data_IF_304201797352
#
_entry.id   IF_304201797352
#
_cell.length_a   1.000
_cell.length_b   1.000
_cell.length_c   1.000
_cell.angle_alpha   90.00
_cell.angle_beta   90.00
_cell.angle_gamma   90.00
#
_symmetry.space_group_name_H-M   'P 1'
#
loop_
_entity.id
_entity.type
_entity.pdbx_description
1 polymer ?
#
# COMPACT_ATOMS: atom_id res chain seq x y z
N UNK A 1 -6.53 -1.28 -27.15
CA UNK A 1 -7.05 -1.17 -26.25
C UNK A 1 -7.11 0.04 -25.47
N UNK A 2 -7.65 0.12 -24.22
CA UNK A 2 -8.18 1.60 -23.77
C UNK A 2 -6.52 1.40 -22.28
N UNK A 3 -5.76 2.91 -22.40
CA UNK A 3 -4.90 3.24 -20.77
C UNK A 3 -5.65 2.84 -19.97
N UNK A 4 -5.03 2.23 -18.66
CA UNK A 4 -5.67 1.83 -17.48
C UNK A 4 -4.57 2.08 -16.48
N UNK A 5 -4.73 2.91 -15.53
CA UNK A 5 -3.88 3.09 -13.97
C UNK A 5 -4.50 2.67 -12.79
N UNK A 6 -3.89 2.23 -12.23
CA UNK A 6 -4.19 2.02 -10.88
C UNK A 6 -3.38 2.87 -10.26
N UNK A 7 -4.56 3.64 -9.24
CA UNK A 7 -4.15 4.56 -8.06
C UNK A 7 -4.72 3.89 -6.71
N UNK A 8 -3.98 3.98 -5.59
CA UNK A 8 -3.83 3.51 -4.29
C UNK A 8 -3.54 4.88 -3.40
N UNK A 9 -4.64 5.95 -3.24
CA UNK A 9 -4.49 6.58 -2.01
C UNK A 9 -4.74 6.03 -0.60
N UNK A 10 -4.16 7.04 0.30
CA UNK A 10 -4.16 6.18 1.57
C UNK A 10 -4.32 7.67 2.69
N UNK A 11 -5.55 7.46 3.42
CA UNK A 11 -6.08 8.05 3.86
C UNK A 11 -5.78 8.07 5.23
N UNK A 12 -5.31 8.79 6.64
CA UNK A 12 -5.18 9.00 7.80
C UNK A 12 -6.76 9.01 8.45
N UNK A 13 -7.67 8.08 8.00
CA UNK A 13 -8.53 7.95 8.79
C UNK A 13 -9.17 6.62 8.45
N UNK A 14 -9.56 6.03 9.40
CA UNK A 14 -9.85 4.39 9.66
C UNK A 14 -11.36 4.00 10.74
N UNK A 15 -11.74 5.18 11.41
CA UNK A 15 -12.71 4.79 12.27
C UNK A 15 -14.05 5.52 11.89
N UNK A 16 -13.67 6.62 11.26
CA UNK A 16 -15.01 7.52 10.87
C UNK A 16 -15.74 6.82 9.73
N UNK A 17 -16.55 5.53 9.36
CA UNK A 17 -17.02 5.59 8.31
C UNK A 17 -17.88 6.19 7.07
N UNK A 18 -18.26 7.22 8.03
CA UNK A 18 -18.95 8.22 7.38
C UNK A 18 -18.51 9.12 6.70
N UNK A 19 -17.29 9.77 7.22
CA UNK A 19 -15.98 10.26 6.70
C UNK A 19 -15.53 9.72 5.32
N UNK A 20 -15.07 8.56 5.98
CA UNK A 20 -14.35 7.71 4.85
C UNK A 20 -15.36 7.23 3.24
N UNK A 21 -16.86 7.30 3.60
CA UNK A 21 -17.48 7.43 2.36
C UNK A 21 -17.56 8.73 1.72
N UNK A 22 -17.58 10.21 2.75
CA UNK A 22 -17.66 11.54 1.74
C UNK A 22 -16.26 10.93 1.12
N UNK A 23 -15.17 10.76 1.42
CA UNK A 23 -13.74 10.70 1.12
C UNK A 23 -13.88 10.21 -0.30
N UNK A 24 -14.51 8.87 -0.70
CA UNK A 24 -14.23 7.94 -1.60
C UNK A 24 -15.13 8.22 -2.76
N UNK A 25 -16.46 9.33 -2.63
CA UNK A 25 -17.24 9.35 -3.28
C UNK A 25 -17.03 10.05 -4.56
N UNK A 26 -15.93 11.00 -4.50
CA UNK A 26 -15.83 10.97 -6.19
C UNK A 26 -15.43 9.84 -7.32
N UNK A 27 -14.71 8.67 -6.19
CA UNK A 27 -14.73 7.52 -7.30
C UNK A 27 -15.58 6.74 -7.34
N UNK A 28 -16.17 6.41 -6.69
CA UNK A 28 -17.72 5.56 -6.47
C UNK A 28 -18.82 6.14 -7.40
N UNK A 29 -18.56 7.72 -7.56
CA UNK A 29 -19.85 8.26 -8.68
C UNK A 29 -19.41 8.29 -10.15
N UNK A 30 -18.00 8.07 -10.59
CA UNK A 30 -17.69 8.17 -11.57
C UNK A 30 -17.61 6.30 -12.39
N UNK A 31 -18.32 6.78 -13.45
CA UNK A 31 -18.22 5.66 -14.33
C UNK A 31 -17.08 5.01 -14.87
N UNK A 32 -16.43 5.78 -14.71
CA UNK A 32 -14.87 5.87 -15.65
C UNK A 32 -14.05 5.28 -15.01
N UNK A 33 -13.94 5.57 -13.54
CA UNK A 33 -13.47 4.81 -12.62
C UNK A 33 -14.16 3.38 -11.77
N UNK A 34 -13.14 2.58 -11.68
CA UNK A 34 -14.16 1.59 -10.45
C UNK A 34 -13.03 1.48 -9.30
N UNK A 35 -13.81 1.72 -8.61
CA UNK A 35 -13.42 1.36 -6.92
C UNK A 35 -13.15 0.40 -6.82
N UNK A 36 -12.03 -0.49 -6.51
CA UNK A 36 -11.86 -2.08 -6.59
C UNK A 36 -12.02 -2.27 -4.79
N UNK A 37 -11.57 -1.53 -3.96
CA UNK A 37 -11.55 -1.86 -2.63
C UNK A 37 -11.05 -0.51 -1.74
N UNK A 38 -12.05 -0.36 -0.78
CA UNK A 38 -11.67 0.33 0.17
C UNK A 38 -11.91 -0.38 1.73
N UNK A 39 -10.56 -0.02 2.21
CA UNK A 39 -10.23 -1.06 3.47
C UNK A 39 -9.51 0.09 4.71
N UNK A 40 -11.02 0.17 5.74
CA UNK A 40 -10.54 0.46 6.58
C UNK A 40 -9.76 -0.05 7.87
N UNK A 41 -9.18 0.53 8.20
CA UNK A 41 -8.51 -0.37 9.36
C UNK A 41 -8.47 0.99 10.79
N UNK A 42 -9.02 0.80 11.75
CA UNK A 42 -9.90 1.04 12.95
C UNK A 42 -8.16 0.96 14.22
N UNK A 43 -7.11 0.08 13.97
CA UNK A 43 -5.77 -0.11 14.84
C UNK A 43 -4.84 1.12 13.93
N UNK A 44 -4.83 0.86 12.72
CA UNK A 44 -4.03 1.76 11.56
C UNK A 44 -4.42 2.82 11.91
N UNK A 45 -5.58 3.53 12.22
CA UNK A 45 -6.69 4.34 11.68
C UNK A 45 -6.22 5.26 10.43
N UNK A 46 -6.43 3.77 8.88
CA UNK A 46 -5.79 4.35 8.14
C UNK A 46 -7.05 3.37 7.30
N UNK A 47 -7.00 4.02 6.34
CA UNK A 47 -8.33 3.59 4.91
C UNK A 47 -7.00 3.83 3.67
N UNK A 48 -7.09 2.22 3.12
CA UNK A 48 -6.44 2.01 1.73
C UNK A 48 -7.55 2.31 0.89
N UNK A 49 -7.57 3.15 -0.12
CA UNK A 49 -8.33 3.07 -1.74
C UNK A 49 -7.38 2.35 -2.49
N UNK A 50 -8.34 1.42 -3.34
CA UNK A 50 -7.47 1.33 -4.67
C UNK A 50 -8.53 1.46 -5.89
N UNK A 51 -8.60 2.74 -6.51
CA UNK A 51 -8.92 2.38 -7.94
C UNK A 51 -8.21 2.26 -9.24
N UNK A 52 -9.25 2.02 -10.66
CA UNK A 52 -8.86 1.60 -10.90
C UNK A 52 -9.42 2.39 -12.67
N UNK A 53 -8.92 2.84 -13.42
CA UNK A 53 -9.51 3.71 -14.59
C UNK A 53 -8.76 4.21 -15.82
N UNK A 54 -9.25 5.13 -16.47
CA UNK A 54 -9.17 5.80 -17.35
C UNK A 54 -8.02 6.77 -16.59
N UNK A 55 -7.15 6.74 -16.82
CA UNK A 55 -6.15 8.07 -16.84
C UNK A 55 -6.43 9.64 -16.18
N UNK A 56 -6.95 10.02 -17.05
CA UNK A 56 -7.30 11.61 -16.77
C UNK A 56 -8.51 11.28 -15.63
N UNK A 57 -9.69 10.41 -15.62
CA UNK A 57 -10.63 10.57 -14.69
C UNK A 57 -10.31 10.13 -13.40
N UNK A 58 -9.29 9.37 -13.52
CA UNK A 58 -8.92 8.81 -11.98
C UNK A 58 -7.73 9.87 -11.32
N UNK A 59 -7.03 10.53 -12.60
CA UNK A 59 -6.76 11.96 -12.03
C UNK A 59 -7.61 13.46 -11.56
N UNK A 60 -8.53 12.94 -12.13
CA UNK A 60 -9.61 14.36 -11.57
C UNK A 60 -10.09 13.57 -10.04
N UNK A 61 -10.63 12.42 -10.11
CA UNK A 61 -11.15 11.97 -8.93
C UNK A 61 -10.13 11.71 -7.64
N UNK A 62 -9.40 11.50 -8.14
CA UNK A 62 -8.11 11.84 -7.18
C UNK A 62 -8.03 13.24 -6.88
N UNK A 63 -7.48 14.21 -6.86
CA UNK A 63 -7.84 15.30 -6.80
C UNK A 63 -8.80 15.62 -5.70
N UNK A 64 -10.05 15.52 -6.40
CA UNK A 64 -10.81 15.59 -5.46
C UNK A 64 -11.32 15.31 -4.19
N UNK A 65 -11.31 13.82 -3.96
CA UNK A 65 -10.72 12.69 -3.00
C UNK A 65 -10.07 13.37 -1.91
N UNK A 66 -8.65 14.21 -2.65
CA UNK A 66 -7.76 14.37 -1.67
C UNK A 66 -8.02 16.08 -1.15
N UNK A 67 -8.83 16.66 -1.89
CA UNK A 67 -9.52 18.08 -1.47
C UNK A 67 -10.88 17.82 -0.30
N UNK A 68 -11.52 16.53 -0.70
CA UNK A 68 -12.21 15.96 0.67
C UNK A 68 -11.62 15.62 1.89
N UNK A 69 -10.55 14.83 1.83
CA UNK A 69 -9.77 14.72 2.79
C UNK A 69 -9.24 15.77 3.76
N UNK A 70 -8.73 16.57 2.97
CA UNK A 70 -7.89 17.94 3.79
C UNK A 70 -8.32 18.76 4.39
N UNK A 71 -9.95 18.67 3.83
CA UNK A 71 -11.31 19.57 4.83
C UNK A 71 -11.71 18.57 6.18
N UNK A 72 -11.64 17.64 6.14
CA UNK A 72 -12.28 16.13 6.80
C UNK A 72 -11.71 15.91 7.73
N UNK A 73 -10.42 15.80 7.50
CA UNK A 73 -9.48 15.01 8.62
C UNK A 73 -8.14 16.18 9.14
N UNK A 74 -8.11 16.16 10.71
CA UNK A 74 -7.89 17.20 11.56
C UNK A 74 -6.45 16.27 11.85
N UNK A 75 -5.36 16.70 11.16
CA UNK A 75 -4.01 15.78 11.32
C UNK A 75 -3.87 16.68 13.05
N UNK A 76 -3.86 17.34 13.62
CA UNK A 76 -4.01 18.00 15.16
C UNK A 76 -4.02 17.18 16.14
N UNK A 77 -5.33 16.00 15.91
CA UNK A 77 -6.12 14.91 16.18
C UNK A 77 -5.74 13.92 16.17
N UNK A 78 -5.24 13.42 14.98
CA UNK A 78 -5.31 12.08 13.98
C UNK A 78 -4.30 11.45 15.26
N UNK A 79 -4.57 9.96 15.58
CA UNK A 79 -3.57 9.07 16.58
C UNK A 79 -4.33 7.45 15.70
N UNK A 80 -2.81 7.03 15.18
CA UNK A 80 -2.91 5.66 14.80
C UNK A 80 -1.65 4.84 14.72
N UNK A 81 -1.89 3.32 14.72
CA UNK A 81 -0.51 2.97 14.91
C UNK A 81 0.63 3.14 13.68
N UNK A 82 0.00 3.54 12.73
CA UNK A 82 0.29 3.42 11.22
C UNK A 82 0.93 4.70 10.96
N UNK A 83 2.44 4.82 10.84
CA UNK A 83 3.18 6.09 10.41
C UNK A 83 2.44 7.14 9.12
N UNK A 84 2.16 7.96 9.77
CA UNK A 84 1.01 8.78 8.29
C UNK A 84 2.11 10.13 8.59
N UNK A 85 1.83 11.09 7.30
CA UNK A 85 2.39 12.44 7.64
C UNK A 85 1.15 13.42 6.98
N UNK A 86 0.15 12.84 6.81
CA UNK A 86 -0.76 14.11 6.18
C UNK A 86 -2.25 13.06 6.64
N UNK A 87 -3.19 14.11 5.78
CA UNK A 87 -4.52 13.69 6.21
C UNK A 87 -4.70 12.83 4.40
N UNK A 88 -4.33 13.34 3.36
CA UNK A 88 -3.62 12.18 2.45
C UNK A 88 -2.47 11.85 2.43
N UNK A 89 -2.03 10.82 3.24
CA UNK A 89 -0.38 10.40 3.53
C UNK A 89 0.24 9.94 2.10
N UNK A 90 -0.23 8.89 0.92
CA UNK A 90 0.53 9.03 -0.32
C UNK A 90 -0.41 8.53 -1.06
N UNK A 91 -0.54 8.89 -2.65
CA UNK A 91 -1.30 8.66 -4.03
C UNK A 91 -0.02 8.07 -4.28
N UNK A 92 -0.03 6.88 -4.68
CA UNK A 92 0.60 5.83 -5.64
C UNK A 92 0.00 5.92 -7.09
N UNK A 93 0.89 6.07 -8.24
CA UNK A 93 -0.21 5.79 -9.66
C UNK A 93 0.91 4.45 -9.85
N UNK A 94 0.28 3.95 -10.56
CA UNK A 94 0.98 2.47 -11.41
C UNK A 94 0.31 2.09 -12.53
N UNK A 95 1.68 2.31 -13.29
CA UNK A 95 1.00 1.62 -15.01
C UNK A 95 0.34 0.50 -14.91
N UNK A 96 -0.99 -0.03 -15.23
CA UNK A 96 -1.34 -1.32 -15.44
C UNK A 96 -1.71 -1.65 -17.01
N UNK A 97 -1.90 -1.00 -18.24
CA UNK A 97 -2.67 -1.57 -19.15
C UNK A 97 -2.23 -0.65 -20.20
N UNK A 98 -1.17 -0.34 -21.41
CA UNK A 98 -1.13 0.50 -22.56
C UNK A 98 -0.24 1.61 -21.64
N UNK A 99 0.03 1.65 -20.95
CA UNK A 99 0.71 2.54 -20.03
C UNK A 99 2.07 2.17 -19.35
N UNK A 100 3.24 3.01 -19.61
CA UNK A 100 4.39 3.35 -19.52
C UNK A 100 4.57 4.18 -17.73
N UNK A 101 5.63 3.64 -17.48
CA UNK A 101 6.37 4.21 -16.35
C UNK A 101 6.31 5.97 -16.38
N UNK A 102 6.54 6.37 -17.42
CA UNK A 102 6.74 7.72 -17.46
C UNK A 102 5.30 8.85 -17.16
N UNK A 103 4.48 8.36 -18.36
CA UNK A 103 2.95 8.52 -18.70
C UNK A 103 2.71 8.84 -17.10
N UNK A 104 2.64 7.66 -16.40
CA UNK A 104 2.28 7.70 -14.97
C UNK A 104 2.94 8.92 -14.20
N UNK A 105 4.62 8.81 -14.35
CA UNK A 105 5.28 9.99 -13.46
C UNK A 105 4.69 11.30 -14.18
N UNK A 106 4.12 11.70 -15.27
CA UNK A 106 3.67 12.91 -15.80
C UNK A 106 2.63 13.14 -15.00
N UNK A 107 1.46 12.47 -14.68
CA UNK A 107 0.09 12.03 -13.89
C UNK A 107 0.59 12.37 -12.49
N UNK A 108 1.26 11.97 -12.04
CA UNK A 108 1.50 12.26 -10.43
C UNK A 108 2.35 13.69 -10.27
N UNK A 109 3.03 14.03 -11.10
CA UNK A 109 3.63 15.81 -11.28
C UNK A 109 2.33 16.69 -11.37
N UNK A 110 1.80 16.02 -12.53
CA UNK A 110 0.27 16.81 -12.67
C UNK A 110 -0.82 17.04 -11.05
N UNK A 111 -0.97 15.89 -10.67
CA UNK A 111 -1.87 15.94 -9.64
C UNK A 111 -1.33 16.57 -8.37
N UNK A 112 0.03 16.55 -8.12
CA UNK A 112 0.80 16.89 -7.28
C UNK A 112 0.71 18.61 -7.21
N UNK A 113 1.12 19.19 -8.63
CA UNK A 113 0.97 20.51 -9.19
C UNK A 113 -0.91 21.14 -8.73
N UNK A 114 -1.55 20.11 -8.78
CA UNK A 114 -2.85 20.40 -8.98
C UNK A 114 -3.14 20.38 -7.23
N UNK A 115 -3.06 19.54 -6.53
CA UNK A 115 -3.37 19.24 -5.25
C UNK A 115 -2.83 20.63 -4.30
N UNK A 116 -1.03 21.29 -4.86
CA UNK A 116 -0.60 22.32 -3.95
C UNK A 116 -1.73 23.62 -4.80
N UNK A 117 -2.02 23.90 -5.79
CA UNK A 117 -2.76 25.09 -6.57
C UNK A 117 -4.02 25.29 -5.71
N UNK A 118 -4.61 24.32 -5.48
CA UNK A 118 -6.41 24.54 -5.00
C UNK A 118 -6.26 23.42 -3.59
N UNK A 119 -4.80 23.50 -2.85
CA UNK A 119 -5.60 23.05 -1.67
C UNK A 119 -4.37 23.59 -0.14
N UNK A 120 -3.52 23.92 -1.37
CA UNK A 120 -2.16 24.67 -0.77
C UNK A 120 -1.66 23.78 0.45
N UNK A 121 -1.37 22.48 -0.25
CA UNK A 121 -1.48 21.35 0.89
C UNK A 121 0.30 20.60 0.13
N UNK A 122 1.19 20.74 0.76
CA UNK A 122 2.81 21.00 0.16
C UNK A 122 3.01 19.06 -0.11
N UNK A 123 3.06 19.11 -1.26
CA UNK A 123 3.34 17.73 -1.96
C UNK A 123 5.10 17.22 -1.83
N UNK A 124 5.45 16.08 -1.79
CA UNK A 124 6.75 15.46 -1.90
C UNK A 124 6.43 14.37 -3.15
N UNK A 125 6.96 14.37 -4.59
CA UNK A 125 7.38 13.58 -5.04
C UNK A 125 8.23 12.42 -4.91
N UNK A 126 7.89 11.15 -4.95
CA UNK A 126 8.30 10.43 -4.76
C UNK A 126 8.62 8.65 -5.16
N UNK A 127 9.45 7.76 -5.17
CA UNK A 127 9.10 6.46 -5.90
C UNK A 127 10.36 7.31 -7.65
N UNK A 128 9.54 6.71 -8.01
CA UNK A 128 10.11 6.76 -9.98
C UNK A 128 9.92 8.71 -10.36
N UNK A 129 9.23 8.84 -9.68
CA UNK A 129 8.90 10.28 -9.72
C UNK A 129 9.79 11.19 -9.31
N UNK A 130 10.60 11.15 -7.88
CA UNK A 130 11.07 11.64 -6.45
C UNK A 130 12.23 12.55 -7.60
N UNK A 131 12.49 13.86 -7.43
CA UNK A 131 13.23 14.56 -7.75
C UNK A 131 14.33 14.62 -7.52
N UNK A 132 15.16 14.18 -6.01
CA UNK A 132 16.19 14.10 -5.00
C UNK A 132 16.21 12.29 -4.95
N UNK A 133 17.63 11.95 -4.66
CA UNK A 133 17.84 10.51 -3.93
C UNK A 133 17.09 10.35 -2.55
N UNK A 134 16.80 11.24 -2.08
CA UNK A 134 16.53 10.86 -0.40
C UNK A 134 14.73 11.10 -0.70
N UNK A 135 14.19 11.23 -1.76
CA UNK A 135 12.75 11.04 -1.69
C UNK A 135 12.30 9.91 -2.18
N UNK A 136 13.12 9.18 -3.18
CA UNK A 136 12.76 7.63 -3.66
C UNK A 136 12.23 6.87 -2.43
N UNK A 137 12.57 7.19 -1.29
CA UNK A 137 12.06 5.85 -0.09
C UNK A 137 10.92 6.87 0.51
N UNK A 138 9.51 6.21 0.34
CA UNK A 138 8.47 6.58 1.20
C UNK A 138 8.80 6.76 2.74
N UNK A 139 9.34 5.69 3.38
CA UNK A 139 9.68 6.06 4.88
C UNK A 139 10.72 6.56 5.17
N UNK A 140 11.92 7.59 3.99
CA UNK A 140 12.45 8.38 4.34
C UNK A 140 11.86 9.40 4.79
N UNK A 141 10.83 9.92 3.44
CA UNK A 141 10.10 11.24 3.71
C UNK A 141 8.82 10.91 4.68
N UNK A 142 8.66 9.89 5.28
CA UNK A 142 7.68 9.97 6.63
C UNK A 142 8.87 9.65 8.01
N UNK A 143 9.83 9.95 7.93
CA UNK A 143 10.36 9.58 9.06
C UNK A 143 10.22 10.77 9.76
N UNK A 144 9.96 11.02 11.14
CA UNK A 144 9.72 11.87 12.20
C UNK A 144 7.70 12.20 12.12
N UNK A 145 7.14 11.16 11.22
CA UNK A 145 5.68 11.24 11.18
C UNK A 145 5.16 12.69 10.50
N UNK A 146 4.00 12.82 10.85
CA UNK A 146 3.18 13.89 11.00
C UNK A 146 4.15 15.47 12.01
N UNK A 147 4.22 14.96 13.35
CA UNK A 147 4.76 15.64 14.88
C UNK A 147 5.76 16.31 13.92
N UNK A 148 7.30 15.75 13.03
CA UNK A 148 8.40 16.32 12.85
C UNK A 148 8.12 16.80 11.39
N UNK A 149 7.44 16.97 10.49
CA UNK A 149 7.23 17.22 9.03
C UNK A 149 8.11 19.11 9.23
N UNK A 150 7.34 19.66 10.29
CA UNK A 150 7.39 21.23 10.79
C UNK A 150 9.09 21.88 10.91
N UNK A 151 9.89 20.91 11.59
CA UNK A 151 10.95 20.96 11.67
C UNK A 151 11.80 20.28 10.49
N UNK A 152 11.60 19.24 9.64
CA UNK A 152 11.68 18.79 8.90
C UNK A 152 12.02 19.61 7.47
N UNK A 153 10.49 20.12 6.99
CA UNK A 153 10.48 21.15 5.98
C UNK A 153 11.54 22.08 5.78
N UNK A 154 12.00 22.89 7.04
CA UNK A 154 13.07 23.67 7.29
C UNK A 154 14.75 23.24 6.83
N UNK A 155 14.13 22.08 6.43
CA UNK A 155 16.02 21.41 6.04
C UNK A 155 15.77 21.86 4.71
N UNK A 156 16.95 22.19 3.78
CA UNK A 156 16.47 22.45 2.60
C UNK A 156 16.40 21.72 1.91
N UNK A 157 16.59 20.32 2.00
CA UNK A 157 17.47 18.83 1.35
C UNK A 157 15.82 18.36 1.48
N UNK A 158 15.07 18.88 2.37
CA UNK A 158 13.31 18.29 2.52
C UNK A 158 12.13 19.68 2.06
N UNK A 159 12.74 20.40 1.42
CA UNK A 159 11.85 21.46 0.46
C UNK A 159 10.73 20.78 -0.32
N UNK A 160 9.61 20.90 -0.12
CA UNK A 160 8.35 20.00 -1.08
C UNK A 160 8.66 20.15 -2.79
N UNK A 161 8.29 19.68 -3.20
CA UNK A 161 8.58 19.46 -4.74
C UNK A 161 7.50 20.56 -4.77
N UNK A 162 5.99 20.39 -4.31
CA UNK A 162 5.54 21.84 -4.62
C UNK A 162 4.95 22.40 -3.21
N UNK A 163 4.69 23.48 -3.09
CA UNK A 163 4.10 24.01 -1.65
C UNK A 163 5.43 24.43 -1.06
N UNK A 164 4.87 25.70 0.52
CA UNK A 164 6.09 25.80 0.74
C UNK A 164 6.21 25.35 1.99
N UNK A 165 7.48 25.76 2.73
CA UNK A 165 8.44 24.93 3.80
C UNK A 165 7.62 24.17 5.13
N UNK A 166 6.49 24.55 4.69
CA UNK A 166 5.52 24.41 6.19
C UNK A 166 4.44 23.80 6.12
N UNK A 167 3.90 22.23 6.61
CA UNK A 167 3.29 21.61 6.73
C UNK A 167 1.74 21.86 6.50
N UNK A 168 1.09 21.95 6.04
CA UNK A 168 -0.45 22.36 5.97
C UNK A 168 -1.32 22.12 7.63
N UNK A 169 -1.88 23.36 7.92
CA UNK A 169 -2.09 23.48 9.42
C UNK A 169 -2.66 22.08 10.08
N UNK A 170 -3.86 21.75 8.92
CA UNK A 170 -4.67 20.52 9.87
C UNK A 170 -4.40 19.00 8.69
N UNK A 171 -3.47 19.21 7.52
CA UNK A 171 -3.94 18.45 7.01
C UNK A 171 -2.34 17.71 6.57
N UNK A 172 -1.21 18.21 6.92
CA UNK A 172 0.25 18.10 6.80
C UNK A 172 0.86 17.89 5.35
N UNK A 173 1.33 16.57 5.12
CA UNK A 173 2.09 16.65 3.84
C UNK A 173 1.78 15.12 2.98
N UNK A 174 1.29 15.41 1.80
CA UNK A 174 1.20 14.32 1.21
C UNK A 174 2.04 13.87 0.01
N UNK A 175 2.51 12.78 0.38
CA UNK A 175 3.71 12.07 -0.93
C UNK A 175 2.84 11.61 -2.37
N UNK A 176 3.13 12.01 -3.31
CA UNK A 176 2.54 11.58 -4.70
C UNK A 176 3.51 11.03 -5.38
N UNK A 177 3.40 9.80 -6.40
CA UNK A 177 4.47 9.53 -7.16
C UNK A 177 3.74 8.29 -8.13
N UNK A 178 4.85 7.89 -8.87
CA UNK A 178 4.54 6.39 -9.59
C UNK A 178 5.28 4.80 -8.74
N UNK A 179 4.97 3.93 -8.83
CA UNK A 179 5.08 2.94 -8.67
C UNK A 179 5.08 1.63 -9.42
N UNK A 180 5.60 0.75 -9.62
CA UNK A 180 5.58 -0.59 -10.14
C UNK A 180 4.40 -1.45 -8.46
N UNK A 181 3.39 -1.79 -9.26
CA UNK A 181 2.50 -3.07 -8.42
C UNK A 181 3.48 -3.51 -7.52
N UNK A 182 2.64 -3.52 -6.32
CA UNK A 182 3.59 -4.13 -4.70
C UNK A 182 2.75 -5.01 -3.89
N UNK A 183 2.78 -5.88 -3.40
CA UNK A 183 1.97 -6.58 -2.61
C UNK A 183 1.81 -6.37 -1.36
N UNK A 184 1.06 -5.55 -0.65
CA UNK A 184 0.85 -5.61 0.51
C UNK A 184 0.69 -6.90 1.38
N UNK A 185 1.45 -7.13 2.27
CA UNK A 185 0.85 -8.39 2.75
C UNK A 185 1.61 -8.53 4.16
N UNK A 186 0.11 -9.36 5.14
CA UNK A 186 0.46 -9.35 6.43
C UNK A 186 0.45 -10.52 6.80
N UNK A 187 0.89 -11.43 7.92
CA UNK A 187 1.58 -12.55 8.47
C UNK A 187 1.39 -12.63 9.81
N UNK A 188 -0.14 -13.30 10.01
CA UNK A 188 -0.29 -13.62 11.93
C UNK A 188 0.73 -14.57 12.61
N UNK A 189 0.98 -13.56 13.64
CA UNK A 189 1.66 -14.50 14.65
C UNK A 189 0.74 -15.22 16.06
N UNK A 190 0.59 -16.19 16.28
CA UNK A 190 0.18 -16.96 17.83
C UNK A 190 0.99 -15.94 18.69
N UNK A 191 0.92 -14.75 18.90
CA UNK A 191 1.69 -14.46 20.10
C UNK A 191 0.85 -13.03 20.15
N UNK A 192 1.77 -12.45 21.62
CA UNK A 192 1.20 -10.75 21.79
C UNK A 192 2.54 -10.46 22.10
N UNK A 193 4.04 -11.06 22.28
CA UNK A 193 5.24 -10.01 21.84
C UNK A 193 5.60 -9.62 21.08
N UNK A 194 5.10 -8.34 20.91
CA UNK A 194 6.36 -7.50 19.69
C UNK A 194 7.79 -7.56 19.12
N UNK A 195 8.49 -8.57 20.13
CA UNK A 195 9.68 -8.49 20.16
C UNK A 195 9.78 -9.50 18.96
N UNK A 196 8.95 -10.70 19.13
CA UNK A 196 9.01 -11.70 17.57
C UNK A 196 8.85 -10.97 16.24
N UNK A 197 7.47 -10.24 15.78
CA UNK A 197 7.57 -9.96 14.72
C UNK A 197 8.87 -8.94 14.17
N UNK A 198 9.42 -8.12 15.15
CA UNK A 198 10.19 -7.16 14.76
C UNK A 198 11.44 -8.26 14.93
N UNK A 199 12.35 -9.09 15.63
CA UNK A 199 13.39 -9.33 14.99
C UNK A 199 12.93 -10.53 13.57
N UNK A 200 11.47 -11.04 13.24
CA UNK A 200 11.27 -11.55 11.97
C UNK A 200 11.50 -10.75 11.11
N UNK A 201 10.98 -9.41 10.94
CA UNK A 201 11.32 -8.15 10.08
C UNK A 201 12.65 -8.11 9.77
N UNK A 202 13.52 -7.74 10.79
CA UNK A 202 14.31 -7.59 10.51
C UNK A 202 15.23 -9.13 9.74
N UNK A 203 14.88 -10.23 9.97
CA UNK A 203 15.61 -11.18 9.10
C UNK A 203 15.39 -10.86 7.44
N UNK A 204 14.09 -10.43 7.09
CA UNK A 204 13.30 -10.71 5.95
C UNK A 204 13.86 -9.26 5.08
N UNK A 205 13.80 -8.30 5.92
CA UNK A 205 13.66 -6.51 5.15
C UNK A 205 15.22 -6.01 4.80
N UNK A 206 14.89 -5.68 3.08
CA UNK A 206 16.11 -5.05 2.57
C UNK A 206 16.86 -4.01 4.20
N UNK A 207 16.24 -3.33 4.36
CA UNK A 207 17.17 -2.47 5.03
C UNK A 207 17.91 -3.22 6.44
N UNK A 208 18.05 -4.23 6.42
CA UNK A 208 18.67 -5.27 7.70
C UNK A 208 19.17 -6.02 7.10
N UNK A 209 19.51 -6.20 5.65
CA UNK A 209 20.20 -7.26 5.05
C UNK A 209 19.66 -8.28 4.87
N UNK A 210 18.56 -8.40 4.72
CA UNK A 210 17.27 -9.34 3.97
C UNK A 210 17.32 -9.32 2.67
N UNK A 211 15.78 -10.09 2.40
CA UNK A 211 15.36 -9.88 0.94
C UNK A 211 15.41 -8.54 0.07
N UNK A 212 16.22 -8.15 -1.13
CA UNK A 212 15.97 -7.60 -1.95
C UNK A 212 14.56 -7.04 -1.64
N UNK A 213 14.17 -5.75 -2.16
CA UNK A 213 12.17 -5.84 -2.49
C UNK A 213 11.40 -5.74 -1.42
N UNK A 214 12.24 -6.23 -0.06
CA UNK A 214 10.99 -6.63 0.88
C UNK A 214 11.19 -5.13 2.01
N UNK A 215 10.51 -4.24 2.07
CA UNK A 215 10.21 -3.73 3.25
C UNK A 215 9.29 -4.58 4.08
N UNK A 216 9.45 -3.97 5.63
CA UNK A 216 8.71 -4.86 6.34
C UNK A 216 8.97 -4.69 8.25
N UNK A 217 8.05 -4.87 9.10
CA UNK A 217 8.25 -4.30 10.40
C UNK A 217 6.82 -5.04 11.20
N UNK A 218 7.04 -4.77 12.48
CA UNK A 218 5.91 -5.56 13.11
C UNK A 218 4.88 -4.78 13.40
N UNK A 219 3.76 -5.09 13.45
CA UNK A 219 2.56 -4.37 13.81
C UNK A 219 1.28 -5.46 14.81
N UNK A 220 0.36 -4.36 15.37
CA UNK A 220 0.18 -4.79 17.01
C UNK A 220 -1.63 -4.95 16.04
N UNK A 221 -2.22 -5.52 16.52
CA UNK A 221 -3.86 -5.64 16.26
C UNK A 221 -3.74 -6.32 17.66
N UNK A 222 -4.78 -4.84 18.58
CA UNK A 222 -4.93 -4.98 19.82
C UNK A 222 -6.09 -5.90 19.93
N UNK A 223 -7.16 -4.78 19.45
CA UNK A 223 -8.54 -6.19 19.46
C UNK A 223 -8.34 -7.58 19.29
N UNK A 224 -7.45 -8.52 18.55
CA UNK A 224 -7.34 -9.53 17.86
C UNK A 224 -6.22 -10.71 18.65
N UNK A 225 -5.47 -9.95 19.69
CA UNK A 225 -4.62 -10.60 20.47
C UNK A 225 -3.63 -11.28 19.96
N UNK A 226 -3.52 -10.88 18.92
CA UNK A 226 -2.16 -11.37 17.89
C UNK A 226 -0.79 -10.64 17.31
N UNK A 227 0.10 -10.60 16.87
CA UNK A 227 0.69 -9.23 16.33
C UNK A 227 1.09 -10.11 14.86
N UNK A 228 1.71 -9.06 13.87
CA UNK A 228 1.78 -9.28 13.04
C UNK A 228 2.94 -8.78 12.32
N UNK A 229 3.51 -9.71 11.42
CA UNK A 229 4.72 -9.06 10.58
C UNK A 229 4.36 -8.57 9.52
N UNK A 230 4.07 -7.31 9.30
CA UNK A 230 3.39 -6.33 7.98
C UNK A 230 4.83 -6.07 6.92
N UNK A 231 4.31 -6.42 5.71
CA UNK A 231 5.25 -6.18 4.69
C UNK A 231 5.26 -5.59 3.25
N UNK A 232 5.92 -4.69 2.57
CA UNK A 232 5.82 -4.80 1.21
C UNK A 232 6.54 -5.40 0.25
N UNK A 233 6.00 -6.63 -0.25
CA UNK A 233 6.74 -6.81 -1.54
C UNK A 233 7.00 -6.27 -3.10
N UNK A 234 7.94 -5.38 -3.16
CA UNK A 234 7.78 -4.35 -4.07
C UNK A 234 8.26 -4.79 -5.21
N UNK A 235 8.61 -6.13 -5.36
CA UNK A 235 9.27 -6.70 -6.74
C UNK A 235 8.84 -8.60 -6.36
N UNK A 236 7.74 -8.88 -6.68
CA UNK A 236 6.75 -10.13 -6.31
C UNK A 236 7.72 -11.30 -7.86
N UNK A 237 8.06 -10.70 -8.87
CA UNK A 237 9.19 -11.19 -9.48
C UNK A 237 10.27 -11.82 -9.21
N UNK A 238 10.88 -10.89 -8.29
CA UNK A 238 11.90 -11.34 -7.79
C UNK A 238 11.67 -12.29 -6.10
N UNK A 239 10.99 -11.81 -5.37
CA UNK A 239 10.59 -12.41 -4.44
C UNK A 239 8.47 -12.46 -4.45
N UNK A 240 8.57 -14.29 -4.57
CA UNK A 240 7.25 -14.34 -4.65
C UNK A 240 6.85 -14.83 -2.97
N UNK A 241 5.18 -14.33 -3.05
CA UNK A 241 4.81 -14.86 -1.97
C UNK A 241 4.86 -16.14 -1.20
N UNK A 242 5.02 -17.60 -2.40
CA UNK A 242 5.75 -18.34 -1.27
C UNK A 242 6.57 -18.44 -0.27
N UNK A 243 7.77 -17.55 -1.17
CA UNK A 243 9.15 -17.44 -0.40
C UNK A 243 9.22 -16.86 0.86
N UNK A 244 8.55 -15.82 1.06
CA UNK A 244 8.37 -15.06 2.00
C UNK A 244 7.60 -15.33 2.65
N UNK A 245 6.40 -15.99 3.02
CA UNK A 245 5.63 -16.95 3.80
C UNK A 245 6.67 -18.13 4.23
N UNK A 246 7.13 -19.13 3.46
CA UNK A 246 7.92 -20.05 3.97
C UNK A 246 8.99 -19.73 4.95
N UNK A 247 9.38 -18.11 4.42
CA UNK A 247 10.71 -18.04 5.57
C UNK A 247 10.33 -17.34 6.71
N UNK A 248 8.75 -16.49 7.07
CA UNK A 248 8.45 -16.20 8.22
C UNK A 248 8.44 -17.30 8.83
N UNK A 249 7.49 -18.61 8.51
CA UNK A 249 6.93 -19.66 9.10
C UNK A 249 8.15 -20.44 9.66
N UNK A 250 9.18 -20.31 8.86
CA UNK A 250 10.82 -20.74 9.54
C UNK A 250 11.09 -19.74 10.77
N UNK A 251 11.41 -18.53 10.47
CA UNK A 251 11.60 -17.98 11.54
C UNK A 251 11.10 -17.78 12.65
N UNK A 252 9.65 -17.67 12.73
CA UNK A 252 8.39 -17.82 13.30
C UNK A 252 9.23 -19.00 14.57
N UNK A 253 9.24 -20.24 13.80
CA UNK A 253 9.37 -21.85 14.05
C UNK A 253 10.69 -21.69 15.51
N UNK A 254 11.58 -20.50 15.30
CA UNK A 254 12.77 -20.33 16.39
C UNK A 254 12.20 -20.38 17.77
N UNK A 255 11.39 -19.73 17.55
CA UNK A 255 10.62 -18.65 18.72
C UNK A 255 9.14 -19.81 19.54
N UNK A 256 9.15 -20.68 18.60
CA UNK A 256 7.93 -21.76 19.08
C UNK A 256 6.73 -21.01 18.61
N UNK A 257 6.68 -19.93 17.99
CA UNK A 257 5.31 -19.35 17.63
C UNK A 257 4.87 -19.78 16.28
N UNK A 258 3.24 -19.79 16.29
CA UNK A 258 3.05 -20.36 14.78
C UNK A 258 2.15 -19.26 14.14
N UNK A 259 2.79 -18.97 12.57
CA UNK A 259 1.90 -18.43 11.99
C UNK A 259 0.30 -19.11 11.53
N UNK A 260 -0.26 -18.53 12.11
CA UNK A 260 -2.39 -18.41 12.30
C UNK A 260 -2.86 -18.07 10.72
N UNK A 261 -2.15 -17.12 9.94
CA UNK A 261 -2.96 -16.32 8.49
C UNK A 261 -2.33 -15.84 8.09
N UNK A 262 -2.42 -15.04 6.62
CA UNK A 262 -2.15 -13.81 6.14
C UNK A 262 -3.31 -13.19 5.62
N UNK A 263 -2.76 -12.27 5.13
CA UNK A 263 -3.73 -10.79 4.58
C UNK A 263 -3.11 -10.64 3.37
N UNK A 264 -3.99 -10.49 2.39
CA UNK A 264 -3.15 -9.19 1.13
C UNK A 264 -4.31 -7.81 1.14
N UNK A 265 -3.51 -6.77 1.54
CA UNK A 265 -3.93 -5.81 1.44
C UNK A 265 -3.96 -4.84 0.22
N UNK A 266 -5.29 -4.23 -0.45
CA UNK A 266 -5.97 -4.37 -2.03
C UNK A 266 -5.67 -5.23 -2.91
N UNK A 267 -5.64 -5.00 -3.89
CA UNK A 267 -5.25 -5.62 -4.95
C UNK A 267 -4.11 -6.32 -5.38
N UNK A 268 -3.75 -7.57 -6.28
CA UNK A 268 -2.85 -8.05 -6.33
C UNK A 268 -2.44 -8.37 -7.79
N UNK A 269 -1.64 -8.61 -9.01
CA UNK A 269 -1.59 -9.09 -9.66
C UNK A 269 -1.39 -10.67 -9.57
N UNK A 270 -2.57 -11.08 -10.78
CA UNK A 270 -2.57 -12.62 -10.85
C UNK A 270 -1.42 -13.44 -11.27
N UNK A 271 -0.16 -13.16 -11.77
CA UNK A 271 1.06 -13.55 -11.75
C UNK A 271 1.69 -13.20 -10.87
N UNK A 272 1.28 -12.91 -9.46
CA UNK A 272 2.21 -13.18 -8.24
C UNK A 272 1.37 -14.24 -7.49
N UNK A 273 0.43 -14.62 -7.89
CA UNK A 273 -0.50 -16.44 -6.76
C UNK A 273 -0.52 -17.13 -8.24
N UNK A 274 -0.54 -17.34 -9.36
CA UNK A 274 0.13 -18.28 -9.88
C UNK A 274 1.51 -18.87 -9.73
N UNK A 275 2.78 -18.27 -9.67
CA UNK A 275 3.68 -18.20 -9.26
C UNK A 275 4.05 -19.28 -7.70
N UNK A 276 2.97 -18.80 -6.97
CA UNK A 276 3.18 -19.20 -5.83
C UNK A 276 2.25 -20.65 -5.58
N UNK A 277 1.46 -20.55 -6.08
CA UNK A 277 0.91 -22.01 -6.37
C UNK A 277 1.34 -22.87 -7.13
N UNK A 278 2.14 -22.47 -8.35
CA UNK A 278 3.43 -23.60 -8.87
C UNK A 278 4.14 -24.31 -7.80
N UNK A 279 4.80 -23.33 -6.53
CA UNK A 279 6.04 -23.70 -5.61
C UNK A 279 5.09 -24.91 -5.11
N UNK A 280 3.77 -24.45 -4.50
CA UNK A 280 2.88 -25.27 -3.46
C UNK A 280 2.52 -27.00 -4.05
N UNK A 281 1.72 -26.87 -5.31
CA UNK A 281 1.66 -27.71 -5.86
C UNK A 281 2.77 -29.01 -5.61
N UNK A 282 4.14 -27.63 -6.48
CA UNK A 282 4.76 -29.10 -6.47
C UNK A 282 5.59 -29.67 -5.24
N UNK A 283 5.50 -28.54 -4.31
CA UNK A 283 5.95 -29.90 -2.96
C UNK A 283 4.93 -30.24 -2.71
N UNK A 284 3.73 -30.74 -2.75
CA UNK A 284 2.64 -31.60 -2.88
C UNK A 284 3.05 -33.09 -3.72
N UNK A 285 3.62 -32.50 -4.89
CA UNK A 285 4.11 -33.89 -5.53
C UNK A 285 2.68 -33.74 -6.93
N UNK A 286 2.51 -32.66 -6.69
CA UNK A 286 0.84 -32.59 -7.82
C UNK A 286 1.38 -31.91 -8.81
N UNK A 287 0.85 -32.63 -10.04
CA UNK A 287 1.64 -32.25 -11.75
C UNK A 287 0.01 -31.29 -12.35
N UNK A 288 -0.22 -30.30 -11.87
CA UNK A 288 -1.19 -29.99 -12.69
C UNK A 288 -0.61 -28.13 -13.38
N UNK A 289 -1.09 -28.30 -14.49
CA UNK A 289 -1.01 -27.28 -15.22
C UNK A 289 -1.75 -26.11 -14.72
N UNK A 290 -0.73 -24.79 -14.23
CA UNK A 290 -1.44 -23.92 -13.31
C UNK A 290 -1.69 -22.79 -14.09
N UNK A 291 -1.07 -22.59 -15.37
CA UNK A 291 -1.12 -21.84 -16.58
C UNK A 291 -2.87 -22.04 -17.07
N UNK A 292 -2.91 -22.96 -17.60
CA UNK A 292 -4.51 -23.75 -17.85
C UNK A 292 -5.79 -23.84 -16.54
N UNK A 293 -5.05 -23.11 -15.24
CA UNK A 293 -6.21 -22.92 -14.06
C UNK A 293 -7.31 -21.96 -14.81
N UNK A 294 -8.65 -21.84 -14.24
CA UNK A 294 -9.13 -20.92 -14.18
C UNK A 294 -8.81 -19.75 -12.74
N UNK A 295 -9.13 -18.38 -12.78
CA UNK A 295 -8.76 -17.51 -11.82
C UNK A 295 -9.33 -17.74 -10.62
N UNK A 296 -10.72 -18.31 -10.39
CA UNK A 296 -11.45 -18.68 -9.43
C UNK A 296 -10.49 -19.96 -8.51
N UNK A 297 -10.22 -20.82 -9.64
CA UNK A 297 -9.33 -21.86 -9.01
C UNK A 297 -8.23 -21.81 -8.39
N UNK A 298 -7.20 -20.51 -9.08
CA UNK A 298 -5.93 -20.14 -8.38
C UNK A 298 -6.15 -19.68 -6.56
N UNK A 299 -6.93 -18.93 -6.88
CA UNK A 299 -7.40 -17.89 -6.58
C UNK A 299 -8.08 -18.89 -4.51
N UNK A 300 -8.76 -19.95 -4.87
CA UNK A 300 -9.45 -21.01 -4.29
C UNK A 300 -8.19 -21.68 -3.24
N UNK A 301 -7.30 -22.47 -4.00
CA UNK A 301 -6.27 -22.81 -3.78
C UNK A 301 -4.97 -22.04 -3.02
N UNK A 302 -5.01 -20.83 -3.15
CA UNK A 302 -4.03 -19.92 -3.15
C UNK A 302 -4.28 -19.39 -1.25
N UNK A 303 -5.85 -19.42 -1.05
CA UNK A 303 -6.77 -19.06 0.17
C UNK A 303 -6.41 -20.23 0.78
N UNK A 304 -6.36 -21.61 0.51
CA UNK A 304 -6.21 -22.96 0.98
C UNK A 304 -4.70 -23.04 1.63
N UNK A 305 -3.80 -22.91 0.70
CA UNK A 305 -2.24 -23.04 1.06
C UNK A 305 -1.76 -21.97 1.99
N UNK A 306 -2.00 -20.41 1.73
CA UNK A 306 -1.09 -19.50 2.60
C UNK A 306 -2.51 -19.03 3.76
N UNK A 307 -3.93 -19.71 3.85
CA UNK A 307 -4.60 -19.09 4.70
C UNK A 307 -4.78 -17.56 4.73
N UNK A 308 -5.06 -17.56 3.34
CA UNK A 308 -5.84 -15.65 3.38
C UNK A 308 -6.92 -15.55 3.46
N UNK A 309 -7.15 -14.54 4.61
CA UNK A 309 -8.57 -14.00 5.02
C UNK A 309 -8.73 -12.81 4.01
N UNK A 310 -10.15 -12.71 4.03
CA UNK A 310 -10.95 -12.01 3.25
C UNK A 310 -10.26 -11.15 1.55
N UNK A 311 -10.10 -12.69 0.93
CA UNK A 311 -9.30 -12.49 -0.09
C UNK A 311 -10.54 -13.43 -0.89
N UNK A 312 -11.15 -12.66 -2.36
CA UNK A 312 -11.74 -13.43 -3.60
C UNK A 312 -11.06 -12.80 -4.99
N UNK A 313 -11.55 -13.25 -5.84
CA UNK A 313 -11.10 -13.37 -7.28
C UNK A 313 -11.52 -11.39 -7.55
N UNK A 314 -12.18 -11.15 -7.06
CA UNK A 314 -12.32 -9.06 -7.13
C UNK A 314 -11.16 -8.57 -7.01
N UNK A 315 -10.38 -9.16 -5.67
CA UNK A 315 -8.75 -8.41 -4.99
C UNK A 315 -7.77 -8.69 -6.06
N UNK A 316 -7.85 -9.30 -7.22
CA UNK A 316 -7.09 -10.02 -8.22
C UNK A 316 -7.19 -8.57 -9.37
N UNK A 317 -5.84 -8.40 -9.97
CA UNK A 317 -6.00 -6.91 -10.52
C UNK A 317 -6.51 -6.96 -12.20
N UNK A 318 -5.80 -8.22 -12.16
CA UNK A 318 -6.43 -9.05 -14.15
C UNK A 318 -7.86 -9.13 -14.04
N UNK A 319 -8.78 -8.97 -13.09
CA UNK A 319 -10.05 -9.51 -13.19
C UNK A 319 -10.82 -8.46 -12.82
N UNK A 320 -10.63 -6.86 -13.08
CA UNK A 320 -11.00 -5.66 -13.10
C UNK A 320 -10.96 -5.03 -14.26
N UNK A 321 -9.81 -5.47 -15.20
CA UNK A 321 -9.59 -4.97 -16.19
C UNK A 321 -10.64 -5.25 -17.50
#
# INVERSE_FOLDING_TARGET
MAKIVECIPNYSEGKDLAKIERIVAPYKNNPKVKLLGVEPDANYNRTVVTVLGDPEEVKKAVIESIGIATKEIDMNVHKGEHKRMGATDVVPFLPIQEMTTEECNEISREVAKAVWEQFQLPVFLYESTATAPNRVSLPDIRKGEYEGMAEKLKQPEWAPDFGERAPHPTAGVTAIGCRMPLIAFNINLATTDMDIPKEIAKAIRFSSGGFRFIQAGPAEILDKGFVQVTMNIKDYTKNPIYRIMETVKMEAKRWGVKVTGCEIIGATPFASLTDSLKYYLACDGIKDDVDAMSMEKVVELMVKYLGLTDFDVKKVLEANI
#
